data_IF_767942997824
#
_entry.id   IF_767942997824
#
_cell.length_a   1.000
_cell.length_b   1.000
_cell.length_c   1.000
_cell.angle_alpha   90.00
_cell.angle_beta   90.00
_cell.angle_gamma   90.00
#
_symmetry.space_group_name_H-M   'P 1'
#
loop_
_entity.id
_entity.type
_entity.pdbx_description
1 polymer ?
#
# COMPACT_ATOMS: atom_id res chain seq x y z
N UNK A 1 18.10 10.73 68.25
CA UNK A 1 16.88 9.53 68.26
C UNK A 1 15.44 10.88 68.30
N UNK A 2 14.96 10.80 67.27
CA UNK A 2 13.78 10.81 66.98
C UNK A 2 12.87 10.27 65.84
N UNK A 3 11.37 9.67 66.27
CA UNK A 3 10.98 8.75 65.63
C UNK A 3 10.30 8.90 64.03
N UNK A 4 9.99 7.59 62.94
CA UNK A 4 9.78 7.56 61.59
C UNK A 4 8.06 7.70 62.18
N UNK A 5 7.53 8.36 61.53
CA UNK A 5 6.19 8.71 60.92
C UNK A 5 5.62 7.69 60.06
N UNK A 6 4.51 6.91 60.92
CA UNK A 6 3.90 5.63 60.31
C UNK A 6 2.81 6.09 59.38
N UNK A 7 3.00 5.48 58.37
CA UNK A 7 1.96 5.88 57.06
C UNK A 7 0.63 5.60 57.55
N UNK A 8 -0.46 6.80 56.86
CA UNK A 8 -2.24 6.53 56.82
C UNK A 8 -2.40 5.48 56.33
N UNK A 9 -3.25 4.74 57.30
CA UNK A 9 -4.52 3.89 57.04
C UNK A 9 -4.92 4.15 55.68
N UNK A 10 -5.30 3.38 54.83
CA UNK A 10 -5.83 3.53 52.84
C UNK A 10 -7.48 3.39 53.05
N UNK A 11 -8.11 3.97 52.60
CA UNK A 11 -9.67 3.65 52.72
C UNK A 11 -10.25 2.56 52.21
N UNK A 12 -10.86 1.63 52.71
CA UNK A 12 -11.39 0.51 52.01
C UNK A 12 -11.58 0.16 50.36
N UNK A 13 -11.33 -0.22 49.94
CA UNK A 13 -11.62 -0.64 48.77
C UNK A 13 -13.17 -0.29 48.46
N UNK A 14 -14.24 0.40 47.52
CA UNK A 14 -15.55 0.36 47.20
C UNK A 14 -15.86 -0.49 46.35
N UNK A 15 -17.12 -1.06 46.92
CA UNK A 15 -17.40 -2.65 46.51
C UNK A 15 -18.03 -2.76 45.35
N UNK A 16 -17.46 -4.03 44.95
CA UNK A 16 -18.33 -4.65 44.13
C UNK A 16 -19.31 -5.24 43.17
N UNK A 17 -20.13 -4.02 43.20
CA UNK A 17 -21.02 -3.45 42.42
C UNK A 17 -21.60 -4.66 40.85
N UNK A 18 -21.68 -5.64 41.41
CA UNK A 18 -23.18 -6.39 40.11
C UNK A 18 -22.26 -6.32 38.51
N UNK A 19 -21.64 -7.56 38.51
CA UNK A 19 -21.22 -7.68 36.84
C UNK A 19 -21.86 -9.30 36.85
N UNK A 20 -23.34 -9.09 36.72
CA UNK A 20 -23.80 -10.72 36.79
C UNK A 20 -24.26 -10.75 35.14
N UNK A 21 -24.46 -11.48 34.58
CA UNK A 21 -24.95 -12.43 33.58
C UNK A 21 -26.15 -11.55 32.90
N UNK A 22 -25.78 -10.98 31.46
CA UNK A 22 -25.99 -10.95 29.58
C UNK A 22 -25.06 -11.47 29.19
N UNK A 23 -23.89 -12.25 29.75
CA UNK A 23 -23.18 -13.28 28.96
C UNK A 23 -24.19 -13.83 27.69
N UNK A 24 -24.92 -14.13 28.08
CA UNK A 24 -25.71 -15.14 26.33
C UNK A 24 -26.03 -13.93 24.99
N UNK A 25 -26.64 -12.85 26.05
CA UNK A 25 -27.11 -11.30 24.83
C UNK A 25 -25.90 -11.05 24.20
N UNK A 26 -24.71 -10.51 25.12
CA UNK A 26 -23.10 -9.97 24.56
C UNK A 26 -22.75 -11.18 23.73
N UNK A 27 -22.68 -12.19 24.09
CA UNK A 27 -22.11 -13.32 22.80
C UNK A 27 -22.86 -13.10 21.78
N UNK A 28 -24.21 -12.97 21.64
CA UNK A 28 -24.92 -12.99 20.42
C UNK A 28 -25.24 -11.45 19.77
N UNK A 29 -24.40 -10.65 20.25
CA UNK A 29 -24.00 -8.94 19.65
C UNK A 29 -22.76 -9.54 19.16
N UNK A 30 -22.02 -9.91 19.95
CA UNK A 30 -20.42 -10.05 19.73
C UNK A 30 -20.46 -10.58 18.64
N UNK A 31 -21.09 -11.96 18.65
CA UNK A 31 -21.03 -12.91 16.76
C UNK A 31 -21.58 -12.26 15.69
N UNK A 32 -23.02 -11.27 16.73
CA UNK A 32 -23.68 -10.58 15.18
C UNK A 32 -22.69 -9.42 14.83
N UNK A 33 -21.77 -8.53 15.39
CA UNK A 33 -21.28 -7.85 15.60
C UNK A 33 -19.62 -8.32 14.04
N UNK A 34 -19.22 -9.50 14.83
CA UNK A 34 -17.87 -10.08 14.33
C UNK A 34 -18.16 -10.31 12.60
N UNK A 35 -19.53 -11.21 12.41
CA UNK A 35 -20.19 -11.41 11.25
C UNK A 35 -20.52 -10.28 10.20
N UNK A 36 -21.34 -9.01 10.85
CA UNK A 36 -21.35 -8.20 10.14
C UNK A 36 -19.76 -7.19 9.99
N UNK A 37 -19.08 -7.42 10.31
CA UNK A 37 -17.75 -7.01 10.24
C UNK A 37 -16.43 -7.64 9.09
N UNK A 38 -16.57 -9.15 9.38
CA UNK A 38 -16.46 -10.07 8.41
C UNK A 38 -17.16 -9.67 6.87
N UNK A 39 -18.45 -9.41 7.33
CA UNK A 39 -19.53 -9.47 5.42
C UNK A 39 -18.95 -8.11 5.27
N UNK A 40 -19.03 -6.94 6.06
CA UNK A 40 -18.30 -5.45 5.24
C UNK A 40 -16.94 -6.15 4.49
N UNK A 41 -15.79 -6.31 5.03
CA UNK A 41 -14.48 -6.45 4.75
C UNK A 41 -14.81 -7.36 3.14
N UNK A 42 -15.36 -8.51 3.18
CA UNK A 42 -15.67 -9.54 2.08
C UNK A 42 -16.33 -8.93 1.06
N UNK A 43 -17.43 -7.93 1.31
CA UNK A 43 -18.10 -7.20 0.26
C UNK A 43 -17.17 -6.23 -0.06
N UNK A 44 -16.41 -5.82 0.23
CA UNK A 44 -15.14 -5.10 -0.11
C UNK A 44 -14.48 -5.54 -1.09
N UNK A 45 -13.78 -6.51 -0.60
CA UNK A 45 -12.81 -7.49 -1.05
C UNK A 45 -13.98 -7.93 -2.59
N UNK A 46 -14.90 -8.66 -2.29
CA UNK A 46 -15.57 -8.92 -3.54
C UNK A 46 -15.99 -7.99 -4.35
N UNK A 47 -16.31 -6.65 -4.22
CA UNK A 47 -16.41 -5.59 -5.12
C UNK A 47 -15.28 -4.90 -5.94
N UNK A 48 -13.85 -4.94 -5.04
CA UNK A 48 -12.56 -4.99 -5.97
C UNK A 48 -12.48 -6.46 -6.87
N UNK A 49 -12.78 -7.31 -6.33
CA UNK A 49 -12.41 -8.45 -7.28
C UNK A 49 -13.82 -8.46 -8.53
N UNK A 50 -14.36 -8.21 -8.54
CA UNK A 50 -15.72 -8.13 -9.64
C UNK A 50 -15.81 -6.55 -10.27
N UNK A 51 -15.25 -5.63 -9.65
CA UNK A 51 -14.84 -4.75 -10.94
C UNK A 51 -13.60 -5.30 -11.41
N UNK A 52 -12.50 -5.79 -10.68
CA UNK A 52 -11.43 -6.35 -11.80
C UNK A 52 -12.10 -6.85 -13.28
N UNK A 53 -12.49 -8.10 -12.33
CA UNK A 53 -13.19 -8.80 -13.91
C UNK A 53 -14.36 -8.52 -14.79
N UNK A 54 -14.73 -7.06 -14.20
CA UNK A 54 -15.90 -6.42 -15.22
C UNK A 54 -14.91 -5.61 -16.32
N UNK A 55 -14.00 -4.84 -15.67
CA UNK A 55 -12.93 -4.07 -16.56
C UNK A 55 -12.10 -5.36 -17.48
N UNK A 56 -11.89 -6.28 -17.00
CA UNK A 56 -11.22 -7.68 -17.88
C UNK A 56 -12.10 -8.00 -18.78
N UNK A 57 -13.53 -8.24 -18.38
CA UNK A 57 -14.32 -8.64 -19.45
C UNK A 57 -14.97 -8.12 -20.46
N UNK A 58 -14.50 -6.26 -20.25
CA UNK A 58 -15.36 -5.93 -21.00
C UNK A 58 -13.84 -4.94 -21.70
N UNK A 59 -13.00 -4.28 -21.45
CA UNK A 59 -12.20 -3.83 -22.17
C UNK A 59 -11.25 -4.56 -22.64
N UNK A 60 -10.99 -6.31 -22.14
CA UNK A 60 -9.94 -6.70 -22.66
C UNK A 60 -8.60 -6.76 -22.79
N UNK A 61 -8.20 -5.27 -22.05
CA UNK A 61 -6.75 -4.60 -22.03
C UNK A 61 -6.25 -4.49 -20.36
N UNK A 62 -5.48 -5.54 -19.89
CA UNK A 62 -5.05 -5.07 -18.43
C UNK A 62 -3.54 -5.04 -18.88
N UNK A 63 -3.09 -3.81 -18.27
CA UNK A 63 -1.74 -3.37 -18.42
C UNK A 63 -1.29 -3.44 -16.48
N UNK A 64 -0.28 -4.73 -16.28
CA UNK A 64 0.12 -4.96 -15.20
C UNK A 64 1.62 -4.09 -14.56
N UNK A 65 2.21 -3.57 -16.21
CA UNK A 65 3.24 -3.01 -16.43
C UNK A 65 3.39 -1.39 -15.46
N UNK A 66 1.64 -0.91 -15.67
CA UNK A 66 1.61 0.50 -15.04
C UNK A 66 2.22 0.59 -13.65
N UNK A 67 1.66 -0.71 -12.57
CA UNK A 67 2.61 -0.83 -11.25
C UNK A 67 3.42 -0.94 -11.20
N UNK A 68 4.81 -1.87 -12.54
CA UNK A 68 6.37 -1.49 -12.35
C UNK A 68 6.63 0.12 -12.61
N UNK A 69 5.69 0.42 -13.73
CA UNK A 69 5.83 2.03 -13.79
C UNK A 69 6.36 3.08 -12.56
N UNK A 70 4.87 2.67 -11.80
CA UNK A 70 4.76 3.62 -10.38
C UNK A 70 5.61 3.20 -9.57
N UNK A 71 6.19 2.11 -8.82
CA UNK A 71 7.38 1.59 -8.06
C UNK A 71 8.51 1.96 -8.85
N UNK A 72 9.01 2.27 -10.00
CA UNK A 72 10.05 3.14 -10.47
C UNK A 72 10.23 4.44 -10.64
N UNK A 73 8.85 4.94 -10.39
CA UNK A 73 8.95 6.37 -10.02
C UNK A 73 9.18 6.68 -8.82
N UNK A 74 8.32 6.17 -8.03
CA UNK A 74 9.19 6.09 -6.49
C UNK A 74 10.51 6.22 -6.13
N UNK A 75 11.17 5.05 -6.63
CA UNK A 75 12.61 4.89 -6.57
C UNK A 75 13.30 5.44 -6.98
N UNK A 76 13.14 6.45 -7.65
CA UNK A 76 13.47 7.41 -8.71
C UNK A 76 13.81 8.80 -8.01
N UNK A 77 12.21 8.92 -7.91
CA UNK A 77 11.75 10.57 -6.49
C UNK A 77 12.76 10.60 -5.66
N UNK A 78 12.58 8.70 -4.69
CA UNK A 78 13.91 8.94 -3.65
C UNK A 78 15.22 9.26 -4.25
N UNK A 79 15.80 8.60 -4.87
CA UNK A 79 17.01 8.53 -5.15
C UNK A 79 17.56 9.63 -5.76
N UNK A 80 17.06 10.64 -6.36
CA UNK A 80 16.90 12.19 -7.13
C UNK A 80 16.89 12.94 -6.11
N UNK A 81 15.43 12.96 -5.15
CA UNK A 81 15.49 14.01 -3.91
C UNK A 81 16.41 14.05 -2.51
N UNK A 82 17.30 12.51 -2.71
CA UNK A 82 18.28 12.15 -1.35
C UNK A 82 19.70 13.29 -2.42
N UNK A 83 19.64 13.13 -3.75
CA UNK A 83 21.06 13.44 -4.03
C UNK A 83 20.39 15.09 -4.27
N UNK A 84 19.77 15.57 -4.39
CA UNK A 84 19.53 16.87 -4.68
C UNK A 84 18.70 17.48 -3.55
N UNK A 85 20.08 18.18 -2.33
CA UNK A 85 19.52 19.03 -1.24
C UNK A 85 18.63 20.19 -1.69
N UNK A 86 17.95 20.39 -0.81
CA UNK A 86 17.02 21.70 -0.73
C UNK A 86 15.88 21.64 -1.47
N UNK A 87 14.58 22.57 -1.11
CA UNK A 87 13.57 22.66 -1.10
C UNK A 87 12.90 22.54 -2.87
N UNK A 88 14.13 23.14 -3.55
CA UNK A 88 14.01 23.50 -5.06
C UNK A 88 14.84 22.34 -5.56
N UNK A 89 15.45 21.48 -4.63
CA UNK A 89 15.57 19.90 -5.19
C UNK A 89 15.03 18.50 -4.80
N UNK A 90 13.98 19.22 -3.70
CA UNK A 90 13.17 18.00 -4.04
C UNK A 90 12.11 18.38 -5.23
N UNK A 91 11.33 19.82 -5.03
CA UNK A 91 10.56 19.35 -6.64
C UNK A 91 10.97 19.27 -7.60
N UNK A 92 12.41 19.72 -8.27
CA UNK A 92 13.45 19.57 -9.33
C UNK A 92 13.22 18.02 -9.09
N UNK A 93 13.51 17.42 -8.31
CA UNK A 93 13.96 16.12 -8.58
C UNK A 93 13.07 14.87 -8.90
N UNK A 94 11.55 15.46 -8.39
CA UNK A 94 10.40 14.93 -8.42
C UNK A 94 10.02 15.01 -9.84
N UNK A 95 10.01 16.34 -10.55
CA UNK A 95 9.82 16.81 -12.01
C UNK A 95 11.06 15.74 -12.33
N UNK A 96 12.05 15.75 -12.14
CA UNK A 96 13.19 14.89 -13.07
C UNK A 96 12.88 13.18 -12.98
N UNK A 97 12.41 13.20 -11.84
CA UNK A 97 11.74 11.54 -11.67
C UNK A 97 10.46 11.40 -12.79
N UNK A 98 10.04 12.22 -12.65
CA UNK A 98 8.35 11.92 -13.52
C UNK A 98 9.07 11.73 -15.19
N UNK A 99 9.82 12.60 -15.68
CA UNK A 99 10.25 12.88 -16.89
C UNK A 99 11.40 11.63 -16.78
N UNK A 100 12.11 11.22 -16.08
CA UNK A 100 12.50 9.87 -16.68
C UNK A 100 11.49 8.39 -16.76
N UNK A 101 10.66 8.49 -16.02
CA UNK A 101 9.65 7.24 -15.97
C UNK A 101 9.06 7.62 -17.47
N UNK A 102 8.22 8.63 -17.16
CA UNK A 102 7.89 8.66 -18.55
C UNK A 102 8.51 8.72 -20.35
N UNK A 103 9.71 8.78 -20.08
CA UNK A 103 10.59 8.25 -21.19
C UNK A 103 10.59 7.18 -20.93
N UNK A 104 11.11 6.12 -20.00
CA UNK A 104 10.72 4.74 -19.86
C UNK A 104 9.87 4.36 -20.30
N UNK A 105 8.95 4.47 -20.16
CA UNK A 105 7.83 4.21 -20.47
C UNK A 105 7.27 4.29 -21.32
N UNK A 106 7.29 5.21 -22.42
CA UNK A 106 7.31 5.86 -23.79
C UNK A 106 8.27 4.73 -24.67
N UNK A 107 9.36 4.04 -24.22
CA UNK A 107 10.20 3.23 -24.99
C UNK A 107 9.78 2.34 -24.56
N UNK A 108 9.50 1.83 -23.69
CA UNK A 108 8.52 0.27 -23.41
C UNK A 108 7.17 0.30 -24.50
N UNK A 109 6.56 1.63 -24.71
CA UNK A 109 5.56 1.55 -25.36
C UNK A 109 5.51 1.71 -27.04
N UNK A 110 6.85 1.75 -27.40
CA UNK A 110 7.10 1.84 -28.81
C UNK A 110 7.99 0.58 -29.29
N UNK A 111 9.08 0.23 -28.42
CA UNK A 111 9.76 -1.33 -28.61
C UNK A 111 8.89 -2.74 -28.01
N UNK A 112 8.06 -2.81 -27.10
CA UNK A 112 7.25 -3.77 -26.67
C UNK A 112 5.99 -3.63 -26.96
N UNK A 113 5.12 -2.86 -26.44
CA UNK A 113 3.47 -2.92 -26.06
C UNK A 113 2.58 -2.56 -27.56
N UNK A 114 3.52 -1.05 -28.79
CA UNK A 114 2.65 -1.27 -30.04
C UNK A 114 3.44 -2.80 -31.11
N UNK A 115 3.92 -3.56 -30.30
CA UNK A 115 4.06 -4.70 -31.63
C UNK A 115 2.99 -5.57 -31.15
N UNK A 116 2.77 -5.68 -29.85
CA UNK A 116 1.87 -6.96 -29.58
C UNK A 116 0.46 -6.15 -29.38
N UNK A 117 -0.13 -5.63 -29.50
CA UNK A 117 -1.42 -4.71 -29.42
C UNK A 117 -1.90 -5.21 -30.50
N UNK A 118 -1.26 -6.16 -31.43
CA UNK A 118 -1.90 -6.99 -32.99
C UNK A 118 -2.30 -8.48 -32.64
N UNK A 119 -1.82 -8.64 -30.85
CA UNK A 119 -2.12 -9.98 -30.92
C UNK A 119 -3.32 -10.42 -29.83
N UNK A 120 -3.84 -11.45 -29.61
CA UNK A 120 -4.53 -11.55 -28.65
C UNK A 120 -4.70 -11.04 -27.25
N UNK A 121 -5.40 -10.36 -26.54
CA UNK A 121 -5.59 -9.92 -25.22
C UNK A 121 -4.71 -10.78 -24.05
N UNK A 122 -4.92 -12.01 -24.23
CA UNK A 122 -3.80 -12.77 -23.58
C UNK A 122 -2.49 -12.81 -23.60
N UNK A 123 -2.08 -12.22 -24.87
CA UNK A 123 -0.50 -12.17 -24.94
C UNK A 123 -0.15 -10.86 -24.52
N UNK A 124 -1.37 -10.15 -24.65
CA UNK A 124 -0.53 -8.66 -24.36
C UNK A 124 -0.76 -8.74 -22.48
N UNK A 125 -1.48 -9.56 -21.79
CA UNK A 125 -1.42 -9.51 -20.15
C UNK A 125 -0.18 -10.26 -20.01
N UNK A 126 0.39 -11.62 -20.58
CA UNK A 126 1.13 -12.21 -20.24
C UNK A 126 2.23 -10.89 -20.69
N UNK A 127 2.57 -10.11 -21.44
CA UNK A 127 3.96 -9.36 -22.47
C UNK A 127 3.57 -8.44 -21.21
N UNK A 128 2.55 -7.46 -20.14
CA UNK A 128 2.59 -6.75 -19.56
C UNK A 128 3.14 -7.42 -17.90
N UNK A 129 2.45 -8.17 -17.75
CA UNK A 129 3.34 -9.03 -16.82
C UNK A 129 4.53 -9.12 -16.78
N UNK A 130 4.91 -9.92 -17.78
CA UNK A 130 6.51 -10.07 -17.64
C UNK A 130 7.26 -9.18 -17.93
N UNK A 131 7.01 -8.11 -18.18
CA UNK A 131 7.61 -6.46 -18.47
C UNK A 131 7.61 -6.10 -16.83
N UNK A 132 6.26 -6.32 -16.45
CA UNK A 132 6.36 -6.07 -14.29
C UNK A 132 7.30 -7.11 -13.60
N UNK A 133 7.59 -8.25 -13.82
CA UNK A 133 8.39 -9.10 -13.02
C UNK A 133 10.18 -8.62 -13.64
N UNK A 134 10.41 -8.49 -15.11
CA UNK A 134 11.54 -8.12 -15.13
C UNK A 134 11.84 -6.60 -14.62
N UNK A 135 10.85 -5.54 -14.59
CA UNK A 135 11.28 -4.66 -13.98
C UNK A 135 11.39 -4.65 -12.59
N UNK A 136 10.66 -5.57 -11.74
CA UNK A 136 11.04 -6.01 -10.25
C UNK A 136 11.72 -6.20 -10.10
N UNK A 137 12.46 -7.56 -10.83
CA UNK A 137 14.00 -7.67 -10.49
C UNK A 137 15.00 -7.13 -10.72
N UNK A 138 14.89 -6.21 -11.79
CA UNK A 138 15.63 -5.36 -12.12
C UNK A 138 15.83 -4.09 -10.83
N UNK A 139 15.14 -3.95 -10.17
CA UNK A 139 15.08 -3.27 -9.14
C UNK A 139 15.85 -3.42 -7.85
N UNK A 140 14.94 -5.08 -7.42
CA UNK A 140 15.59 -5.52 -6.79
C UNK A 140 17.23 -5.56 -6.74
N UNK A 141 17.67 -5.94 -7.85
CA UNK A 141 18.74 -6.23 -8.18
C UNK A 141 19.83 -4.74 -7.88
N UNK A 142 19.24 -3.69 -8.13
CA UNK A 142 20.04 -2.28 -8.27
C UNK A 142 19.81 -2.22 -7.25
N UNK A 143 18.67 -1.91 -6.54
CA UNK A 143 18.68 -0.78 -4.93
C UNK A 143 18.19 -2.09 -3.53
N UNK A 144 18.28 -3.43 -4.06
CA UNK A 144 18.14 -3.83 -2.89
C UNK A 144 16.43 -4.44 -2.83
N UNK A 145 16.82 -5.99 -2.28
CA UNK A 145 14.96 -6.13 -1.57
C UNK A 145 14.21 -5.04 -0.61
N UNK A 146 14.95 -3.95 0.74
CA UNK A 146 14.55 -3.11 1.13
C UNK A 146 13.96 -2.35 0.68
N UNK A 147 12.56 -1.84 1.36
CA UNK A 147 11.29 -0.89 0.94
C UNK A 147 12.52 0.19 1.49
N UNK A 148 12.32 1.13 0.75
CA UNK A 148 13.10 2.53 0.62
C UNK A 148 12.13 3.59 0.95
N UNK A 149 11.87 4.01 2.31
CA UNK A 149 11.11 5.28 2.68
C UNK A 149 11.40 6.39 2.18
N UNK A 150 11.04 7.24 1.19
CA UNK A 150 11.04 8.43 0.87
C UNK A 150 11.24 9.87 2.26
N UNK A 151 12.03 10.52 1.57
CA UNK A 151 12.56 11.90 2.36
C UNK A 151 11.02 12.58 2.49
N UNK A 152 10.22 12.90 3.89
CA UNK A 152 9.10 13.93 3.59
C UNK A 152 9.39 14.88 3.06
N UNK A 153 8.35 15.28 2.69
CA UNK A 153 8.34 16.89 2.09
C UNK A 153 8.48 17.61 3.11
N UNK A 154 9.79 18.96 3.10
CA UNK A 154 9.91 19.72 4.17
C UNK A 154 9.06 20.47 4.10
N UNK A 155 8.24 21.08 5.35
CA UNK A 155 7.02 21.44 5.48
C UNK A 155 5.54 21.19 6.06
N UNK A 156 5.32 19.96 6.40
CA UNK A 156 4.53 19.25 6.56
C UNK A 156 4.66 18.29 8.32
#
# INVERSE_FOLDING_TARGET
MPRIGSPLPLPPPAGGGGTGINNGRGLVDFLVAQFLTGLASAASLFLVASGLSIIFGVTRIVNFAHGAFYMLGAYLAYTLTERFSGALGFWGGLVLAALIVAALGALLEIVLLRRIYRAPELFQLLATFGVTLMVLDLVVLILGPEDLVGRRAPGL
#
